data_IF_551680292406
#
_entry.id   IF_551680292406
#
_cell.length_a   1.000
_cell.length_b   1.000
_cell.length_c   1.000
_cell.angle_alpha   90.00
_cell.angle_beta   90.00
_cell.angle_gamma   90.00
#
_symmetry.space_group_name_H-M   'P 1'
#
loop_
_entity.id
_entity.type
_entity.pdbx_description
1 polymer ?
#
# COMPACT_ATOMS: atom_id res chain seq x y z
N UNK A 1 6.90 -11.82 -16.82
CA UNK A 1 6.55 -11.29 -15.63
C UNK A 1 6.31 -9.70 -15.12
N UNK A 2 5.40 -9.26 -15.10
CA UNK A 2 5.00 -7.40 -15.18
C UNK A 2 6.25 -7.53 -13.86
N UNK A 3 6.60 -5.95 -14.78
CA UNK A 3 7.85 -5.10 -13.85
C UNK A 3 7.04 -4.96 -12.14
N UNK A 4 7.35 -5.19 -11.01
CA UNK A 4 7.18 -4.89 -10.08
C UNK A 4 7.11 -3.35 -9.73
N UNK A 5 5.86 -2.50 -9.69
CA UNK A 5 5.79 -1.04 -9.78
C UNK A 5 5.18 -1.05 -7.79
N UNK A 6 5.91 0.06 -7.21
CA UNK A 6 5.61 0.39 -6.04
C UNK A 6 3.92 0.58 -5.95
N UNK A 7 3.53 0.88 -7.15
CA UNK A 7 1.91 0.87 -6.79
C UNK A 7 1.48 -0.83 -6.24
N UNK A 8 1.92 -1.70 -7.56
CA UNK A 8 1.95 -3.36 -7.38
C UNK A 8 2.25 -3.73 -6.15
N UNK A 9 3.49 -3.61 -5.51
CA UNK A 9 4.15 -3.64 -4.07
C UNK A 9 3.27 -3.50 -2.84
N UNK A 10 2.43 -2.15 -3.10
CA UNK A 10 1.57 -1.46 -2.32
C UNK A 10 0.46 -2.68 -2.27
N UNK A 11 -0.25 -2.95 -3.24
CA UNK A 11 -1.62 -3.95 -3.24
C UNK A 11 -1.38 -5.03 -3.05
N UNK A 12 -0.26 -5.31 -3.45
CA UNK A 12 0.06 -7.03 -2.46
C UNK A 12 0.19 -6.81 -1.05
N UNK A 13 0.80 -5.47 -0.39
CA UNK A 13 1.15 -5.19 0.66
C UNK A 13 -0.73 -5.18 1.94
N UNK A 14 -1.11 -4.78 0.97
CA UNK A 14 -2.91 -4.63 1.10
C UNK A 14 -3.73 -5.23 1.11
N UNK A 15 -3.48 -6.65 0.56
CA UNK A 15 -4.27 -7.93 0.39
C UNK A 15 -3.76 -8.74 0.92
N UNK A 16 -2.16 -8.64 1.78
CA UNK A 16 -1.99 -9.38 3.41
C UNK A 16 -2.26 -9.06 4.33
N UNK A 17 -2.35 -7.23 4.51
CA UNK A 17 -2.60 -6.50 5.83
C UNK A 17 -4.72 -7.31 5.97
N UNK A 18 -4.99 -7.29 4.63
CA UNK A 18 -6.63 -7.18 4.69
C UNK A 18 -6.53 -8.85 5.16
N UNK A 19 -5.81 -9.81 4.93
CA UNK A 19 -6.14 -11.43 5.22
C UNK A 19 -5.64 -11.82 6.05
N UNK A 20 -4.97 -10.72 6.96
CA UNK A 20 -4.45 -11.21 8.45
C UNK A 20 -5.61 -10.60 9.46
N UNK A 21 -6.05 -9.49 8.87
CA UNK A 21 -7.58 -9.56 9.71
C UNK A 21 -8.82 -9.96 9.67
N UNK A 22 -8.57 -10.85 8.26
CA UNK A 22 -10.07 -11.71 8.07
C UNK A 22 -9.63 -12.96 8.83
N UNK A 23 -8.45 -13.31 8.65
CA UNK A 23 -8.23 -14.82 9.17
C UNK A 23 -7.67 -14.74 10.99
N UNK A 24 -7.80 -13.65 11.18
CA UNK A 24 -7.86 -13.57 12.86
C UNK A 24 -6.19 -13.51 13.63
N UNK A 25 -5.21 -14.04 12.41
CA UNK A 25 -3.94 -14.58 12.73
C UNK A 25 -2.66 -13.45 12.54
N UNK A 26 -2.46 -13.07 14.10
CA UNK A 26 -1.08 -12.40 14.33
C UNK A 26 0.08 -12.90 13.68
N UNK A 27 0.42 -13.14 12.34
CA UNK A 27 1.75 -13.79 11.77
C UNK A 27 2.63 -12.84 11.02
N UNK A 28 2.23 -11.65 11.23
CA UNK A 28 3.59 -10.76 10.17
C UNK A 28 3.50 -9.10 10.43
N UNK A 29 2.24 -8.57 10.90
CA UNK A 29 2.37 -6.80 10.86
C UNK A 29 1.92 -6.41 12.35
N UNK A 30 1.93 -7.11 13.49
CA UNK A 30 1.39 -6.88 15.11
C UNK A 30 2.73 -6.65 15.53
N UNK A 31 2.96 -5.15 16.12
CA UNK A 31 3.66 -5.07 16.87
C UNK A 31 3.00 -4.61 18.45
N UNK A 32 3.06 -5.72 18.87
CA UNK A 32 2.81 -5.69 20.60
C UNK A 32 3.19 -4.39 21.09
N UNK A 33 4.42 -4.02 20.97
CA UNK A 33 5.22 -2.56 21.43
C UNK A 33 4.51 -1.50 21.69
N UNK A 34 3.99 -1.82 20.15
CA UNK A 34 3.16 -0.23 19.81
C UNK A 34 1.69 -0.32 19.82
N UNK A 35 0.92 -1.60 20.06
CA UNK A 35 -0.40 -2.05 19.62
C UNK A 35 -0.81 -1.46 18.08
N UNK A 36 0.41 -1.75 17.08
CA UNK A 36 0.27 -1.37 16.38
C UNK A 36 -0.28 -2.92 15.28
N UNK A 37 -1.28 -2.64 14.61
CA UNK A 37 -1.91 -4.16 14.54
C UNK A 37 -2.19 -4.07 12.50
N UNK A 38 -2.63 -5.13 12.27
CA UNK A 38 -2.88 -4.89 10.51
C UNK A 38 -3.93 -4.13 10.23
N UNK A 39 -5.12 -3.79 11.33
CA UNK A 39 -5.98 -2.99 10.84
C UNK A 39 -5.47 -2.04 11.04
N UNK A 40 -4.87 -1.41 12.14
CA UNK A 40 -4.57 -0.31 12.31
C UNK A 40 -3.36 0.13 11.35
N UNK A 41 -2.65 -0.62 10.51
CA UNK A 41 -1.80 -0.18 9.67
C UNK A 41 -2.57 -0.04 8.52
N UNK A 42 -3.46 -1.11 8.38
CA UNK A 42 -4.45 -0.80 6.62
C UNK A 42 -4.50 0.55 6.27
N UNK A 43 -5.10 1.58 6.76
CA UNK A 43 -5.47 2.52 6.20
C UNK A 43 -4.39 3.69 5.81
N UNK A 44 -2.99 3.55 6.68
CA UNK A 44 -1.78 4.11 6.57
C UNK A 44 -1.42 3.55 5.17
N UNK A 45 -1.56 2.25 4.63
CA UNK A 45 -0.50 1.54 3.41
C UNK A 45 -1.80 2.18 2.19
N UNK A 46 -2.77 2.07 2.27
CA UNK A 46 -4.00 2.37 1.51
C UNK A 46 -3.50 3.89 1.27
N UNK A 47 -3.41 5.03 1.89
CA UNK A 47 -3.35 6.23 1.53
C UNK A 47 -1.74 6.42 0.77
N UNK A 48 -1.12 5.44 1.21
CA UNK A 48 0.63 5.46 0.68
C UNK A 48 0.45 5.20 -0.65
N UNK A 49 -0.74 3.73 -1.05
CA UNK A 49 -0.57 3.63 -2.22
C UNK A 49 -1.40 4.94 -3.15
N UNK A 50 -2.25 5.97 -2.37
CA UNK A 50 -3.08 6.91 -3.42
C UNK A 50 -2.93 7.74 -4.01
N UNK A 51 -1.46 7.68 -2.55
CA UNK A 51 -0.41 8.88 -3.13
C UNK A 51 0.81 8.89 -4.00
N UNK A 52 1.12 7.46 -4.18
CA UNK A 52 2.10 6.79 -5.32
C UNK A 52 1.27 7.19 -6.57
N UNK A 53 -0.06 6.77 -6.51
CA UNK A 53 -1.10 6.81 -7.73
C UNK A 53 -1.11 8.40 -8.31
N UNK A 54 -1.32 9.12 -7.37
CA UNK A 54 -1.17 10.81 -7.18
C UNK A 54 -0.18 10.88 -8.50
N UNK A 55 0.56 11.21 -7.68
CA UNK A 55 2.70 11.16 -7.75
C UNK A 55 2.78 10.50 -9.30
N UNK A 56 2.22 9.41 -9.70
CA UNK A 56 2.42 9.24 -10.99
C UNK A 56 1.38 9.43 -11.96
N UNK A 57 -0.03 10.39 -11.08
CA UNK A 57 -0.35 10.76 -12.62
C UNK A 57 -0.06 12.14 -12.96
N UNK A 58 0.49 12.87 -12.04
CA UNK A 58 1.14 13.98 -11.95
C UNK A 58 2.09 14.41 -12.82
N UNK A 59 3.12 12.99 -12.31
CA UNK A 59 4.05 12.87 -13.63
C UNK A 59 3.20 12.62 -15.29
N UNK A 60 2.80 12.01 -15.43
CA UNK A 60 1.94 12.14 -16.74
C UNK A 60 1.73 12.84 -17.08
N UNK A 61 0.95 13.73 -16.47
CA UNK A 61 0.52 15.63 -16.76
C UNK A 61 1.43 16.28 -17.48
N UNK A 62 2.71 16.81 -16.22
CA UNK A 62 3.68 17.04 -16.66
C UNK A 62 4.53 16.73 -18.10
N UNK A 63 4.73 15.65 -18.36
CA UNK A 63 5.23 14.91 -19.52
C UNK A 63 3.96 15.08 -20.55
N UNK A 64 3.46 14.96 -20.43
CA UNK A 64 2.05 15.66 -22.02
C UNK A 64 2.18 17.18 -21.84
N UNK A 65 2.62 17.75 -21.12
CA UNK A 65 2.87 19.73 -21.29
C UNK A 65 4.07 19.95 -21.50
N UNK A 66 4.72 19.00 -21.66
CA UNK A 66 6.29 19.29 -22.28
C UNK A 66 6.85 18.98 -23.70
N UNK A 67 5.84 18.88 -24.21
CA UNK A 67 5.88 17.96 -26.06
C UNK A 67 4.78 19.34 -26.55
#
# INVERSE_FOLDING_TARGET
MEKLTTEVALNVLIDWLQDNIDCGNMIIFDNDEDNTDSAVLLPWIERARQDVRDLRHLQLLRQTSTD
#
